data_IF_502308155813
#
_entry.id   IF_502308155813
#
_cell.length_a   1.000
_cell.length_b   1.000
_cell.length_c   1.000
_cell.angle_alpha   90.00
_cell.angle_beta   90.00
_cell.angle_gamma   90.00
#
_symmetry.space_group_name_H-M   'P 1'
#
loop_
_entity.id
_entity.type
_entity.pdbx_description
1 polymer ?
#
# COMPACT_ATOMS: atom_id res chain seq x y z
N UNK A 1 19.46 10.72 9.82
CA UNK A 1 19.21 11.04 8.32
C UNK A 1 17.97 10.07 8.14
N UNK A 2 16.94 11.11 8.07
CA UNK A 2 15.63 10.19 8.38
C UNK A 2 14.92 10.00 6.25
N UNK A 3 14.70 11.53 6.44
CA UNK A 3 13.61 11.97 5.17
C UNK A 3 14.53 11.76 3.50
N UNK A 4 15.64 11.85 3.74
CA UNK A 4 16.67 11.69 2.53
C UNK A 4 17.00 10.52 2.10
N UNK A 5 16.31 9.49 2.77
CA UNK A 5 16.84 7.83 2.16
C UNK A 5 15.65 7.66 1.77
N UNK A 6 14.16 7.68 2.55
CA UNK A 6 13.08 7.38 1.87
C UNK A 6 12.91 8.23 0.30
N UNK A 7 13.49 9.36 0.59
CA UNK A 7 13.54 10.70 -1.03
C UNK A 7 14.22 9.55 -1.75
N UNK A 8 15.20 8.89 -1.48
CA UNK A 8 16.10 8.67 -2.72
C UNK A 8 15.30 7.24 -3.28
N UNK A 9 14.79 6.28 -2.27
CA UNK A 9 14.26 5.05 -2.26
C UNK A 9 12.85 5.37 -3.85
N UNK A 10 12.35 6.21 -3.16
CA UNK A 10 10.77 7.12 -4.08
C UNK A 10 11.44 7.74 -5.29
N UNK A 11 12.43 8.76 -5.44
CA UNK A 11 12.68 9.60 -6.20
C UNK A 11 13.43 8.61 -7.68
N UNK A 12 14.36 7.72 -6.80
CA UNK A 12 15.59 7.39 -7.36
C UNK A 12 14.82 6.46 -8.90
N UNK A 13 13.97 5.34 -8.25
CA UNK A 13 13.38 4.83 -9.60
C UNK A 13 12.22 5.13 -9.84
N UNK A 14 11.45 6.43 -9.79
CA UNK A 14 11.03 7.51 -10.59
C UNK A 14 11.20 7.95 -11.68
N UNK A 15 12.29 8.66 -11.32
CA UNK A 15 12.95 8.91 -12.36
C UNK A 15 13.71 8.14 -13.31
N UNK A 16 14.15 7.12 -13.09
CA UNK A 16 14.20 5.95 -13.79
C UNK A 16 13.61 5.62 -14.97
N UNK A 17 12.00 5.40 -14.03
CA UNK A 17 11.02 4.74 -14.90
C UNK A 17 10.41 5.87 -15.87
N UNK A 18 10.46 7.32 -15.43
CA UNK A 18 10.38 8.54 -16.47
C UNK A 18 11.08 8.84 -17.48
N UNK A 19 12.33 8.11 -17.29
CA UNK A 19 13.06 8.22 -18.68
C UNK A 19 12.72 7.45 -19.56
N UNK A 20 13.01 6.34 -18.63
CA UNK A 20 12.48 4.46 -19.68
C UNK A 20 11.18 5.11 -20.79
N UNK A 21 10.14 5.87 -19.77
CA UNK A 21 9.06 6.39 -20.40
C UNK A 21 9.10 7.36 -21.70
N UNK A 22 10.28 8.11 -21.62
CA UNK A 22 10.32 9.58 -22.65
C UNK A 22 11.32 8.62 -23.51
N UNK A 23 11.98 7.79 -23.43
CA UNK A 23 12.87 7.05 -24.62
C UNK A 23 11.57 5.77 -25.40
N UNK A 24 10.80 5.33 -24.75
CA UNK A 24 9.94 4.57 -25.62
C UNK A 24 8.78 5.34 -26.09
N UNK A 25 8.20 6.46 -25.75
CA UNK A 25 7.84 7.54 -26.43
C UNK A 25 8.44 8.40 -27.54
N UNK A 26 9.34 8.31 -27.60
CA UNK A 26 10.31 8.79 -28.88
C UNK A 26 10.09 7.59 -29.52
N UNK A 27 10.40 6.22 -29.13
CA UNK A 27 10.59 4.99 -30.49
C UNK A 27 8.93 4.92 -30.74
N UNK A 28 8.28 4.88 -29.92
CA UNK A 28 6.68 3.94 -30.10
C UNK A 28 5.27 5.23 -30.40
N UNK A 29 5.91 6.08 -30.09
CA UNK A 29 4.86 7.62 -29.90
C UNK A 29 3.59 7.11 -28.61
N UNK A 30 2.37 7.44 -29.37
CA UNK A 30 1.68 7.05 -28.36
C UNK A 30 0.82 5.89 -27.68
N UNK A 31 1.84 4.81 -28.76
CA UNK A 31 1.88 3.29 -27.90
C UNK A 31 2.50 3.11 -26.85
N UNK A 32 3.34 3.90 -26.56
CA UNK A 32 4.04 3.90 -24.78
C UNK A 32 3.38 4.06 -23.51
N UNK A 33 2.47 4.71 -24.17
CA UNK A 33 1.32 5.05 -23.26
C UNK A 33 0.49 3.63 -23.45
N UNK A 34 -0.10 3.03 -24.17
CA UNK A 34 -0.84 1.97 -23.94
C UNK A 34 0.40 1.14 -23.05
N UNK A 35 1.36 1.01 -23.77
CA UNK A 35 2.26 -0.24 -22.95
C UNK A 35 2.48 -0.27 -21.46
N UNK A 36 3.32 1.30 -21.22
CA UNK A 36 3.88 1.32 -20.32
C UNK A 36 3.14 1.84 -19.44
N UNK A 37 1.86 2.52 -19.57
CA UNK A 37 1.04 2.98 -18.66
C UNK A 37 0.25 1.39 -18.36
N UNK A 38 -0.36 0.79 -19.42
CA UNK A 38 -0.86 -0.37 -18.43
C UNK A 38 0.33 -1.44 -17.78
N UNK A 39 1.26 -1.29 -17.65
CA UNK A 39 2.73 -1.99 -17.04
C UNK A 39 2.64 -1.09 -15.64
N UNK A 40 2.70 0.38 -15.69
CA UNK A 40 2.73 0.96 -14.11
C UNK A 40 1.21 1.21 -13.70
N UNK A 41 -0.25 1.02 -14.01
CA UNK A 41 -1.21 0.41 -13.67
C UNK A 41 -1.19 -0.80 -12.69
N UNK A 42 -0.54 -1.94 -13.58
CA UNK A 42 -0.50 -3.49 -12.97
C UNK A 42 0.84 -3.43 -12.23
N UNK A 43 1.91 -2.55 -11.64
CA UNK A 43 3.13 -2.28 -11.04
C UNK A 43 1.93 -1.57 -9.40
N UNK A 44 1.40 -0.58 -9.59
CA UNK A 44 0.96 -0.05 -8.78
C UNK A 44 -0.71 -0.49 -8.21
N UNK A 45 -1.59 -1.33 -8.38
CA UNK A 45 -2.19 -1.82 -7.77
C UNK A 45 -1.71 -2.75 -7.35
N UNK A 46 -0.51 -3.23 -7.37
CA UNK A 46 0.17 -4.58 -6.06
C UNK A 46 -0.20 -5.62 -6.09
N UNK A 47 0.80 -6.50 -5.67
CA UNK A 47 0.44 -7.65 -5.24
C UNK A 47 0.56 -8.00 -3.74
N UNK A 48 -0.71 -7.33 -3.34
CA UNK A 48 -0.74 -7.28 -1.79
C UNK A 48 -2.05 -8.62 -1.37
N UNK A 49 -1.35 -9.04 -0.30
CA UNK A 49 -2.65 -10.21 -0.05
C UNK A 49 -3.82 -10.11 0.81
N UNK A 50 -4.19 -8.67 0.00
CA UNK A 50 -5.61 -8.37 0.21
C UNK A 50 -6.31 -9.85 0.01
N UNK A 51 -6.11 -10.64 -1.03
CA UNK A 51 -7.25 -12.18 -1.34
C UNK A 51 -7.03 -12.87 -0.57
N UNK A 52 -6.14 -13.18 -0.11
CA UNK A 52 -5.26 -14.13 0.92
C UNK A 52 -5.88 -13.86 2.91
N UNK A 53 -6.10 -12.66 2.96
CA UNK A 53 -6.23 -12.07 3.82
C UNK A 53 -7.96 -11.94 3.90
N UNK A 54 -8.61 -11.58 2.74
CA UNK A 54 -9.76 -11.16 2.77
C UNK A 54 -10.33 -12.94 2.85
N UNK A 55 -10.07 -14.04 2.28
CA UNK A 55 -10.13 -15.81 2.44
C UNK A 55 -9.94 -15.59 3.90
N UNK A 56 -8.87 -15.56 4.20
CA UNK A 56 -8.56 -15.95 5.86
C UNK A 56 -9.30 -15.45 6.74
N UNK A 57 -9.67 -14.11 6.63
CA UNK A 57 -11.14 -13.87 7.44
C UNK A 57 -12.65 -14.69 7.20
N UNK A 58 -12.87 -14.13 6.13
CA UNK A 58 -13.94 -15.15 5.76
C UNK A 58 -14.06 -17.33 6.05
N UNK A 59 -13.22 -17.26 6.03
CA UNK A 59 -12.54 -19.11 6.47
C UNK A 59 -13.64 -19.11 7.68
N UNK A 60 -12.86 -17.67 8.93
CA UNK A 60 -12.98 -17.94 10.46
C UNK A 60 -14.33 -17.14 10.56
N UNK A 61 -14.86 -16.16 10.26
CA UNK A 61 -16.13 -15.40 10.02
C UNK A 61 -17.36 -16.78 9.78
N UNK A 62 -16.98 -17.58 8.79
CA UNK A 62 -18.26 -18.75 8.37
C UNK A 62 -18.00 -20.17 8.80
N UNK A 63 -17.02 -19.99 9.76
CA UNK A 63 -16.52 -20.77 10.82
C UNK A 63 -16.91 -20.78 12.22
N UNK A 64 -17.58 -19.67 12.46
CA UNK A 64 -18.40 -18.85 13.59
C UNK A 64 -17.17 -18.42 14.81
N UNK A 65 -15.90 -18.49 13.94
CA UNK A 65 -14.83 -18.31 14.78
C UNK A 65 -14.30 -16.59 14.89
N UNK A 66 -15.24 -15.97 15.98
CA UNK A 66 -14.93 -13.94 15.80
C UNK A 66 -14.00 -14.01 16.43
N UNK A 67 -13.29 -14.75 17.20
CA UNK A 67 -11.72 -14.40 18.13
C UNK A 67 -10.32 -14.46 16.90
N UNK A 68 -10.74 -15.79 15.76
CA UNK A 68 -10.03 -15.99 14.99
C UNK A 68 -10.50 -15.35 13.59
N UNK A 69 -11.35 -14.43 13.59
CA UNK A 69 -11.51 -13.35 12.31
C UNK A 69 -11.05 -11.96 12.75
N UNK A 70 -11.20 -11.76 14.10
CA UNK A 70 -10.47 -10.45 14.61
C UNK A 70 -9.21 -10.47 14.47
N UNK A 71 -8.76 -11.78 15.28
CA UNK A 71 -7.09 -11.95 14.99
C UNK A 71 -6.31 -11.41 13.73
N UNK A 72 -7.25 -11.73 12.11
CA UNK A 72 -6.58 -11.35 11.26
C UNK A 72 -7.01 -10.57 11.03
N UNK A 73 -8.00 -9.65 11.29
CA UNK A 73 -7.83 -7.60 11.44
C UNK A 73 -6.85 -6.90 11.85
N UNK A 74 -6.50 -7.57 13.25
CA UNK A 74 -5.57 -6.89 13.92
C UNK A 74 -4.32 -7.14 13.75
N UNK A 75 -3.94 -8.48 13.41
CA UNK A 75 -2.40 -8.65 12.44
C UNK A 75 -2.30 -8.01 11.22
N UNK A 76 -3.33 -7.63 10.36
CA UNK A 76 -3.23 -6.62 9.50
C UNK A 76 -3.28 -5.02 9.86
N UNK A 77 -2.98 -4.47 11.06
CA UNK A 77 -3.29 -3.48 11.39
C UNK A 77 -4.30 -2.57 11.71
N UNK A 78 -5.93 -3.17 11.38
CA UNK A 78 -6.82 -3.08 11.71
C UNK A 78 -7.71 -2.99 12.83
N UNK A 79 -8.87 -2.15 13.46
CA UNK A 79 -9.33 -2.59 14.52
C UNK A 79 -10.27 -3.65 14.64
N UNK A 80 -9.60 -5.19 15.44
CA UNK A 80 -10.48 -5.74 15.78
C UNK A 80 -11.41 -6.34 16.22
N UNK A 81 -11.27 -4.98 17.83
CA UNK A 81 -11.80 -4.93 18.84
C UNK A 81 -13.47 -4.79 18.05
N UNK A 82 -14.48 -5.27 18.95
CA UNK A 82 -16.19 -4.95 18.69
C UNK A 82 -17.06 -5.17 19.99
N UNK A 83 -17.96 -4.62 20.13
CA UNK A 83 -18.65 -4.68 21.35
C UNK A 83 -19.67 -6.23 21.36
N UNK A 84 -20.08 -6.21 19.88
CA UNK A 84 -20.77 -7.56 19.68
C UNK A 84 -20.71 -7.85 18.23
N UNK A 85 -21.37 -8.88 17.42
CA UNK A 85 -20.91 -9.42 16.46
C UNK A 85 -21.50 -8.78 14.72
N UNK A 86 -22.44 -7.61 15.67
CA UNK A 86 -22.58 -6.96 14.27
C UNK A 86 -22.15 -5.18 14.54
N UNK A 87 -21.21 -5.01 15.80
CA UNK A 87 -20.42 -3.90 15.34
C UNK A 87 -19.17 -4.82 14.97
N UNK A 88 -18.78 -6.02 15.21
CA UNK A 88 -17.63 -6.41 14.57
C UNK A 88 -17.79 -6.78 13.12
N UNK A 89 -19.00 -7.16 12.32
CA UNK A 89 -18.92 -7.30 10.97
C UNK A 89 -19.14 -5.46 10.25
N UNK A 90 -19.36 -4.68 11.17
CA UNK A 90 -19.43 -3.28 10.73
C UNK A 90 -17.79 -2.60 10.54
N UNK A 91 -17.12 -2.78 11.39
CA UNK A 91 -15.81 -2.63 11.46
C UNK A 91 -15.08 -3.06 10.43
N UNK A 92 -15.62 -4.67 9.82
CA UNK A 92 -14.48 -5.86 9.35
C UNK A 92 -15.11 -5.65 7.91
N UNK A 93 -16.14 -4.59 7.29
CA UNK A 93 -16.77 -4.17 6.32
C UNK A 93 -15.60 -2.91 5.83
N UNK A 94 -15.58 -1.83 7.15
CA UNK A 94 -14.97 -0.44 7.00
C UNK A 94 -13.87 -0.77 6.71
N UNK A 95 -12.53 -1.65 7.12
CA UNK A 95 -11.59 -1.94 6.79
C UNK A 95 -11.21 -2.24 5.90
N UNK A 96 -11.98 -3.48 5.36
CA UNK A 96 -11.86 -4.06 3.59
C UNK A 96 -11.82 -3.16 2.58
N UNK A 97 -13.08 -2.39 2.86
CA UNK A 97 -13.78 -1.60 2.08
C UNK A 97 -12.78 -0.52 1.53
N UNK A 98 -12.16 0.04 2.95
CA UNK A 98 -10.61 1.32 2.92
C UNK A 98 -9.89 0.85 2.19
N UNK A 99 -9.32 -0.68 2.33
CA UNK A 99 -8.15 -1.03 1.87
C UNK A 99 -8.75 -1.32 0.74
N UNK A 100 -9.77 -2.11 0.18
CA UNK A 100 -10.04 -2.13 -1.58
C UNK A 100 -9.95 -0.28 -2.23
N UNK A 101 -10.37 0.24 -1.39
CA UNK A 101 -10.63 1.26 -2.04
C UNK A 101 -9.08 1.84 -2.09
N UNK A 102 -8.39 2.17 -1.35
CA UNK A 102 -7.06 2.53 -1.26
C UNK A 102 -6.07 1.94 -2.62
N UNK A 103 -6.50 0.31 -2.40
CA UNK A 103 -5.19 -0.37 -3.60
C UNK A 103 -6.03 -0.19 -4.86
N UNK A 104 -7.10 0.17 -5.11
CA UNK A 104 -7.63 0.06 -6.38
C UNK A 104 -7.70 1.99 -7.35
N UNK A 105 -8.32 2.47 -6.45
CA UNK A 105 -8.95 3.61 -6.57
C UNK A 105 -7.22 4.66 -6.44
N UNK A 106 -6.99 4.37 -5.37
CA UNK A 106 -5.43 5.17 -5.30
C UNK A 106 -4.41 5.14 -6.74
N UNK A 107 -4.29 4.42 -6.90
CA UNK A 107 -3.55 4.05 -8.40
C UNK A 107 -4.06 4.98 -9.52
N UNK A 108 -5.52 4.23 -9.79
CA UNK A 108 -6.03 5.23 -10.47
C UNK A 108 -6.29 6.78 -10.62
N UNK A 109 -6.69 7.23 -9.84
CA UNK A 109 -6.61 8.58 -9.58
C UNK A 109 -5.48 9.42 -10.21
N UNK A 110 -4.79 8.91 -9.55
CA UNK A 110 -3.05 9.28 -9.56
C UNK A 110 -2.46 8.89 -11.00
N UNK A 111 -2.87 8.12 -11.60
CA UNK A 111 -2.60 7.72 -12.96
C UNK A 111 -3.47 8.28 -14.20
N UNK A 112 -5.13 9.06 -13.65
CA UNK A 112 -5.65 10.19 -14.46
C UNK A 112 -5.40 11.16 -14.26
N UNK A 113 -4.50 11.74 -13.20
CA UNK A 113 -3.88 13.00 -13.36
C UNK A 113 -2.73 13.62 -13.55
N UNK A 114 -1.67 12.89 -13.33
CA UNK A 114 -0.50 12.47 -13.82
C UNK A 114 0.03 11.48 -14.90
N UNK A 115 -0.64 10.44 -15.01
CA UNK A 115 -0.26 9.31 -16.43
C UNK A 115 0.54 8.61 -15.50
N UNK A 116 1.20 7.45 -16.41
CA UNK A 116 1.65 6.60 -15.93
C UNK A 116 3.05 6.58 -14.38
N UNK A 117 3.65 7.93 -14.72
CA UNK A 117 4.28 8.61 -13.78
C UNK A 117 3.76 8.79 -12.33
N UNK A 118 2.09 8.94 -12.54
CA UNK A 118 1.46 9.33 -11.01
C UNK A 118 1.30 8.14 -10.63
N UNK A 119 1.02 6.89 -10.89
CA UNK A 119 0.32 5.33 -10.45
C UNK A 119 1.92 4.87 -9.80
N UNK A 120 2.67 4.89 -10.63
CA UNK A 120 4.27 4.50 -10.19
C UNK A 120 5.05 5.57 -9.34
N UNK A 121 4.89 6.26 -8.95
CA UNK A 121 4.99 7.57 -7.86
C UNK A 121 3.83 7.00 -6.40
N UNK A 122 2.50 6.71 -6.97
CA UNK A 122 1.93 6.65 -5.56
C UNK A 122 2.22 5.33 -5.05
N UNK A 123 2.74 4.26 -6.05
CA UNK A 123 3.09 3.12 -5.19
C UNK A 123 4.50 2.61 -3.96
N UNK A 124 5.42 3.84 -5.12
CA UNK A 124 6.73 3.69 -4.76
C UNK A 124 7.05 4.50 -2.86
N UNK A 125 5.87 5.51 -2.92
CA UNK A 125 5.08 5.86 -1.66
C UNK A 125 4.62 5.44 -1.07
N UNK A 126 3.46 4.47 -1.13
CA UNK A 126 3.55 3.08 -0.62
C UNK A 126 4.05 2.55 -0.15
N UNK A 127 5.27 1.78 -0.70
CA UNK A 127 5.99 0.74 -0.38
C UNK A 127 7.14 1.51 0.31
N UNK A 128 7.34 2.97 0.39
CA UNK A 128 8.34 3.30 1.31
C UNK A 128 7.90 3.53 3.07
N UNK A 129 6.25 3.73 2.94
CA UNK A 129 6.14 3.22 4.00
C UNK A 129 6.30 1.69 5.23
N UNK A 130 5.56 0.76 4.08
CA UNK A 130 5.81 -0.87 4.77
C UNK A 130 7.91 -0.94 4.81
N UNK A 131 8.38 -0.03 4.65
CA UNK A 131 10.29 -0.24 4.79
C UNK A 131 10.21 0.11 6.31
N UNK A 132 10.69 -1.05 7.58
CA UNK A 132 11.11 -0.66 8.65
C UNK A 132 12.88 0.10 8.23
N UNK A 133 13.23 1.02 7.93
CA UNK A 133 14.35 1.10 8.33
C UNK A 133 14.83 0.70 9.89
N UNK A 134 16.52 0.34 9.69
CA UNK A 134 16.49 0.12 11.19
C UNK A 134 17.09 0.80 12.11
N UNK A 135 16.82 1.82 12.47
CA UNK A 135 17.22 3.06 12.70
C UNK A 135 15.47 3.34 14.20
N UNK A 136 14.73 2.69 14.41
CA UNK A 136 13.66 2.64 14.79
C UNK A 136 13.95 2.21 16.14
N UNK A 137 14.36 0.99 16.14
CA UNK A 137 15.04 0.78 18.05
C UNK A 137 16.16 1.56 18.53
N UNK A 138 16.97 2.31 18.23
CA UNK A 138 18.02 2.95 18.40
C UNK A 138 17.27 4.08 18.79
N UNK A 139 16.51 4.54 17.86
CA UNK A 139 15.46 5.66 18.93
C UNK A 139 14.84 5.57 19.59
N UNK A 140 14.14 4.95 19.99
CA UNK A 140 13.07 4.54 21.36
C UNK A 140 14.23 4.62 22.69
N UNK A 141 15.34 3.63 22.37
CA UNK A 141 16.22 3.58 23.07
C UNK A 141 17.09 5.17 23.64
N UNK A 142 17.81 6.02 22.62
CA UNK A 142 17.79 7.33 22.64
C UNK A 142 17.15 8.36 23.54
N UNK A 143 15.67 7.78 22.92
CA UNK A 143 14.51 8.81 23.79
C UNK A 143 14.19 8.12 25.30
N UNK A 144 14.41 7.16 25.21
CA UNK A 144 14.66 7.00 26.76
C UNK A 144 15.36 7.67 27.97
N UNK A 145 16.55 7.91 27.36
CA UNK A 145 17.52 8.49 28.03
C UNK A 145 17.52 10.15 28.18
N UNK A 146 16.39 10.84 27.40
CA UNK A 146 16.08 12.07 27.85
C UNK A 146 15.16 12.10 28.87
N UNK A 147 15.80 13.08 30.18
CA UNK A 147 14.30 12.83 31.25
C UNK A 147 13.52 14.15 30.67
N UNK A 148 12.42 13.18 30.93
CA UNK A 148 11.11 14.44 31.28
C UNK A 148 11.40 15.09 32.29
#
# INVERSE_FOLDING_TARGET
YSARSAFILVVAPLLLFALIYVCVEAIFGGTAMLLLGTAALFFAFGREDFPTLSQRFLARARAGDLEGASLVITEAGGDGSAEDADDFADNAIAFFSVMALQRWFGPVIYFLLLGPIGAVAYRLAYLAQDTPTPLTESMMRTLDWLPS
#
